data_IF_102307531695
#
_entry.id   IF_102307531695
#
_cell.length_a   1.000
_cell.length_b   1.000
_cell.length_c   1.000
_cell.angle_alpha   90.00
_cell.angle_beta   90.00
_cell.angle_gamma   90.00
#
_symmetry.space_group_name_H-M   'P 1'
#
loop_
_entity.id
_entity.type
_entity.pdbx_description
1 polymer ?
#
# COMPACT_ATOMS: atom_id res chain seq x y z
N UNK A 1 63.44 -2.89 -17.99
CA UNK A 1 62.65 -3.58 -17.30
C UNK A 1 62.79 -4.49 -16.73
N UNK A 2 62.53 -4.16 -15.44
CA UNK A 2 63.13 -4.99 -14.31
C UNK A 2 62.90 -5.47 -13.17
N UNK A 3 62.92 -6.95 -12.83
CA UNK A 3 62.08 -7.76 -11.93
C UNK A 3 61.53 -7.28 -11.30
N UNK A 4 62.42 -6.32 -10.08
CA UNK A 4 61.94 -5.72 -9.59
C UNK A 4 60.82 -4.61 -9.16
N UNK A 5 60.69 -3.95 -10.84
CA UNK A 5 59.28 -3.11 -11.16
C UNK A 5 58.39 -3.86 -11.46
N UNK A 6 58.67 -5.02 -12.16
CA UNK A 6 57.80 -5.46 -12.49
C UNK A 6 56.88 -6.36 -11.20
N UNK A 7 57.08 -6.69 -10.44
CA UNK A 7 56.63 -7.20 -8.78
C UNK A 7 55.44 -6.09 -8.81
N UNK A 8 56.15 -4.51 -8.65
CA UNK A 8 55.71 -3.26 -8.14
C UNK A 8 54.32 -2.82 -8.60
N UNK A 9 54.77 -3.75 -10.01
CA UNK A 9 53.46 -3.16 -11.38
C UNK A 9 52.28 -4.34 -11.10
N UNK A 10 52.77 -5.67 -10.57
CA UNK A 10 51.73 -6.91 -10.63
C UNK A 10 51.30 -6.57 -9.43
N UNK A 11 51.71 -5.56 -8.15
CA UNK A 11 51.01 -5.61 -6.96
C UNK A 11 49.77 -4.52 -6.62
N UNK A 12 50.70 -3.29 -7.61
CA UNK A 12 49.24 -2.38 -8.46
C UNK A 12 48.37 -2.71 -9.07
N UNK A 13 48.30 -3.59 -9.97
CA UNK A 13 47.48 -3.96 -10.44
C UNK A 13 46.01 -5.20 -9.82
N UNK A 14 46.97 -5.68 -9.00
CA UNK A 14 46.01 -6.65 -8.09
C UNK A 14 45.20 -5.73 -7.09
N UNK A 15 45.62 -5.09 -6.63
CA UNK A 15 45.15 -3.89 -5.62
C UNK A 15 43.92 -2.98 -6.60
N UNK A 16 43.72 -2.92 -7.45
CA UNK A 16 42.68 -2.44 -8.35
C UNK A 16 41.38 -3.35 -8.94
N UNK A 17 41.67 -4.35 -8.67
CA UNK A 17 40.48 -5.55 -9.09
C UNK A 17 40.17 -5.86 -7.26
N UNK A 18 40.01 -5.19 -6.13
CA UNK A 18 39.41 -5.57 -5.27
C UNK A 18 38.08 -4.54 -5.01
N UNK A 19 38.78 -2.99 -6.13
CA UNK A 19 37.38 -1.91 -5.69
C UNK A 19 36.65 -2.25 -6.84
N UNK A 20 35.49 -3.12 -7.17
CA UNK A 20 35.19 -3.31 -8.45
C UNK A 20 34.25 -4.05 -7.99
N UNK A 21 33.78 -4.96 -6.72
CA UNK A 21 33.11 -5.65 -6.26
C UNK A 21 31.61 -5.18 -5.53
N UNK A 22 31.28 -3.81 -5.96
CA UNK A 22 29.88 -3.04 -5.34
C UNK A 22 29.07 -3.69 -7.13
N UNK A 23 28.63 -4.19 -7.50
CA UNK A 23 28.21 -4.44 -8.33
C UNK A 23 26.64 -3.40 -7.41
N UNK A 24 26.34 -1.98 -8.12
CA UNK A 24 25.15 -2.20 -7.70
C UNK A 24 24.39 -3.17 -8.07
N UNK A 25 23.78 -3.54 -6.90
CA UNK A 25 22.51 -4.41 -6.88
C UNK A 25 21.54 -3.40 -7.52
N UNK A 26 21.01 -3.36 -8.73
CA UNK A 26 20.30 -2.44 -9.53
C UNK A 26 19.30 -3.44 -8.63
N UNK A 27 18.20 -3.31 -7.64
CA UNK A 27 16.94 -3.47 -6.70
C UNK A 27 16.15 -2.77 -8.38
N UNK A 28 16.59 -4.17 -9.11
CA UNK A 28 15.06 -3.72 -10.10
C UNK A 28 13.84 -3.77 -8.97
N UNK A 29 13.96 -3.00 -8.47
CA UNK A 29 12.38 -2.93 -7.55
C UNK A 29 11.33 -3.58 -9.23
N UNK A 30 11.54 -4.55 -9.37
CA UNK A 30 10.12 -5.64 -9.61
C UNK A 30 9.44 -4.78 -9.32
N UNK A 31 8.14 -4.57 -9.98
CA UNK A 31 7.04 -3.97 -9.25
C UNK A 31 6.74 -4.42 -8.09
N UNK A 32 6.54 -4.32 -6.97
CA UNK A 32 6.28 -5.42 -6.28
C UNK A 32 4.85 -5.38 -6.35
N UNK A 33 4.88 -7.22 -6.27
CA UNK A 33 3.33 -7.52 -6.13
C UNK A 33 2.98 -7.53 -5.39
N UNK A 34 2.40 -6.04 -4.90
CA UNK A 34 1.46 -5.81 -3.54
C UNK A 34 0.17 -6.20 -3.79
N UNK A 35 0.22 -7.51 -3.67
CA UNK A 35 -1.31 -8.12 -3.76
C UNK A 35 -1.76 -7.00 -2.81
N UNK A 36 -2.77 -6.44 -2.98
CA UNK A 36 -4.26 -6.50 -2.43
C UNK A 36 -5.14 -6.64 -3.66
N UNK A 37 -5.80 -7.43 -4.28
CA UNK A 37 -7.05 -7.98 -4.60
C UNK A 37 -7.63 -7.73 -3.55
N UNK A 38 -8.64 -6.21 -2.76
CA UNK A 38 -9.37 -6.08 -2.14
C UNK A 38 -10.47 -7.06 -3.20
N UNK A 39 -10.89 -8.50 -3.33
CA UNK A 39 -11.47 -9.62 -4.04
C UNK A 39 -12.72 -9.15 -3.57
N UNK A 40 -13.46 -7.75 -3.86
CA UNK A 40 -14.87 -7.16 -3.58
C UNK A 40 -15.00 -6.92 -2.23
N UNK A 41 -14.19 -5.99 -1.53
CA UNK A 41 -14.68 -5.67 -0.06
C UNK A 41 -16.17 -5.44 0.42
N UNK A 42 -17.46 -6.35 0.20
CA UNK A 42 -18.29 -6.08 0.12
C UNK A 42 -18.76 -6.07 1.66
N UNK A 43 -19.52 -4.87 2.48
CA UNK A 43 -19.90 -4.62 3.46
C UNK A 43 -20.99 -5.55 3.36
N UNK A 44 -21.26 -6.43 4.43
CA UNK A 44 -22.51 -7.19 4.29
C UNK A 44 -23.60 -6.91 5.34
N UNK A 45 -23.60 -5.11 4.51
CA UNK A 45 -24.93 -4.30 4.96
C UNK A 45 -25.44 -3.54 4.13
N UNK A 46 -26.65 -3.87 4.01
CA UNK A 46 -27.49 -3.44 3.34
C UNK A 46 -27.61 -1.65 3.77
N UNK A 47 -26.80 -1.00 2.52
CA UNK A 47 -27.24 0.64 3.02
C UNK A 47 -28.71 0.70 2.66
N UNK A 48 -28.95 2.11 2.94
CA UNK A 48 -30.60 2.65 2.66
C UNK A 48 -30.37 3.88 2.52
N UNK A 49 -30.74 5.16 1.46
CA UNK A 49 -30.26 6.39 1.21
C UNK A 49 -31.36 6.85 2.10
N UNK A 50 -30.18 8.24 2.58
CA UNK A 50 -30.40 8.99 3.69
C UNK A 50 -30.70 8.43 4.84
N UNK A 51 -30.32 6.67 5.26
CA UNK A 51 -30.13 6.38 6.36
C UNK A 51 -28.50 6.84 7.62
N UNK A 52 -28.48 7.32 8.85
CA UNK A 52 -27.28 7.48 9.05
C UNK A 52 -26.56 5.59 9.51
N UNK A 53 -25.22 5.88 9.00
CA UNK A 53 -24.70 4.54 8.92
C UNK A 53 -23.07 4.59 9.56
N UNK A 54 -22.89 3.52 10.59
CA UNK A 54 -21.25 3.71 11.07
C UNK A 54 -21.21 2.40 11.39
N UNK A 55 -20.54 1.67 10.71
CA UNK A 55 -19.77 0.61 10.53
C UNK A 55 -18.18 0.72 10.31
N UNK A 56 -17.62 -0.57 10.24
CA UNK A 56 -15.86 -0.96 9.67
C UNK A 56 -16.41 -1.70 8.86
N UNK A 57 -15.10 -1.87 8.22
CA UNK A 57 -14.67 -2.76 6.95
C UNK A 57 -12.75 -3.00 7.37
N UNK A 58 -12.87 -4.32 7.10
CA UNK A 58 -10.98 -4.53 7.02
C UNK A 58 -10.63 -5.07 5.20
N UNK A 59 -9.62 -4.66 5.42
CA UNK A 59 -8.61 -4.69 3.73
C UNK A 59 -7.75 -5.60 4.28
N UNK A 60 -7.04 -7.31 4.01
CA UNK A 60 -5.93 -7.16 3.67
C UNK A 60 -4.80 -6.77 3.43
N UNK A 61 -3.50 -6.60 3.75
CA UNK A 61 -2.61 -6.55 3.57
C UNK A 61 -1.65 -6.90 3.69
N UNK A 62 -0.36 -6.97 2.63
CA UNK A 62 0.86 -7.65 2.94
C UNK A 62 2.10 -6.94 2.36
N UNK A 63 2.94 -6.73 3.65
CA UNK A 63 4.37 -5.94 2.84
C UNK A 63 5.41 -6.41 3.10
N UNK A 64 6.46 -6.01 2.14
CA UNK A 64 7.75 -6.24 2.06
C UNK A 64 8.52 -6.25 3.82
N UNK A 65 7.97 -5.05 3.67
CA UNK A 65 8.76 -3.91 5.13
C UNK A 65 7.49 -3.78 6.06
N UNK A 66 7.93 -3.89 6.82
CA UNK A 66 7.00 -2.76 8.32
C UNK A 66 6.51 -1.83 7.69
N UNK A 67 5.25 -0.93 7.64
CA UNK A 67 4.85 -0.01 6.89
C UNK A 67 4.44 0.98 8.60
N UNK A 68 4.62 1.99 8.17
CA UNK A 68 3.93 3.11 9.76
C UNK A 68 3.10 3.31 8.65
N UNK A 69 1.55 3.84 9.50
CA UNK A 69 0.59 3.92 9.01
C UNK A 69 0.59 5.52 9.29
N UNK A 70 1.48 6.47 8.09
CA UNK A 70 1.42 7.48 8.31
C UNK A 70 -0.03 8.61 8.04
N UNK A 71 -0.74 8.79 9.14
CA UNK A 71 -1.81 9.70 9.97
C UNK A 71 -3.18 8.94 9.29
N UNK A 72 -4.07 9.28 9.98
CA UNK A 72 -5.44 8.82 9.64
C UNK A 72 -6.18 9.25 8.18
N UNK A 73 -6.49 8.49 7.34
CA UNK A 73 -6.62 9.05 5.84
C UNK A 73 -8.32 8.36 5.93
N UNK A 74 -9.20 9.99 5.35
CA UNK A 74 -10.39 9.83 5.62
C UNK A 74 -10.44 10.12 3.49
N UNK A 75 -11.70 9.06 3.30
CA UNK A 75 -11.79 8.66 1.71
C UNK A 75 -13.36 9.09 1.60
N UNK A 76 -13.57 10.03 0.70
CA UNK A 76 -15.16 10.32 0.16
C UNK A 76 -15.24 9.34 -0.52
N UNK A 77 -16.62 8.98 -0.09
CA UNK A 77 -17.53 7.82 -1.75
C UNK A 77 -17.78 8.71 -2.77
N UNK A 78 -17.15 8.09 -4.19
CA UNK A 78 -17.89 8.51 -5.33
C UNK A 78 -19.13 7.68 -6.01
N UNK A 79 -19.43 8.24 -7.04
CA UNK A 79 -20.86 7.43 -7.30
C UNK A 79 -21.75 8.04 -6.27
N UNK A 80 -21.85 7.40 -5.33
CA UNK A 80 -22.88 8.06 -4.21
C UNK A 80 -22.01 9.02 -3.19
N UNK A 81 -22.63 10.02 -2.75
CA UNK A 81 -21.97 10.79 -1.87
C UNK A 81 -22.17 10.84 -0.19
N UNK A 82 -22.28 11.17 0.06
CA UNK A 82 -22.31 11.34 2.12
C UNK A 82 -22.25 10.20 2.99
N UNK A 83 -21.05 9.54 2.41
CA UNK A 83 -20.14 8.54 3.18
C UNK A 83 -18.77 8.89 3.18
N UNK A 84 -17.84 8.69 4.25
CA UNK A 84 -16.89 8.66 4.68
C UNK A 84 -16.25 7.71 5.15
N UNK A 85 -15.13 7.10 4.60
CA UNK A 85 -14.26 5.76 5.19
C UNK A 85 -12.57 6.18 6.31
N UNK A 86 -12.93 6.77 7.25
CA UNK A 86 -11.28 6.57 7.92
C UNK A 86 -10.93 5.59 8.32
N UNK A 87 -9.64 5.67 7.90
CA UNK A 87 -8.40 4.41 8.21
C UNK A 87 -8.15 4.69 9.75
N UNK A 88 -8.68 3.89 10.81
CA UNK A 88 -7.84 3.58 11.48
C UNK A 88 -6.77 3.40 11.86
N UNK A 89 -5.64 4.95 12.25
CA UNK A 89 -4.72 4.35 12.93
C UNK A 89 -4.10 3.63 13.76
N UNK A 90 -2.90 2.65 12.91
CA UNK A 90 -2.43 1.91 14.49
C UNK A 90 -0.54 1.93 13.87
N UNK A 91 0.03 1.91 15.27
CA UNK A 91 1.56 3.00 15.08
C UNK A 91 2.31 2.32 14.51
N UNK A 92 2.20 0.73 13.83
CA UNK A 92 3.53 0.21 13.18
C UNK A 92 2.32 -1.34 12.70
N UNK A 93 2.28 -1.12 11.94
CA UNK A 93 1.79 -2.73 10.98
C UNK A 93 2.77 -3.51 10.41
N UNK A 94 2.48 -4.65 10.83
CA UNK A 94 3.81 -5.39 10.49
C UNK A 94 3.80 -6.05 9.73
N UNK A 95 4.95 -7.04 8.72
CA UNK A 95 5.18 -7.54 7.02
C UNK A 95 3.32 -7.40 6.28
N UNK A 96 2.45 -7.92 7.21
CA UNK A 96 0.99 -8.07 7.12
C UNK A 96 0.09 -8.14 8.21
N UNK A 97 -1.01 -7.69 7.45
CA UNK A 97 -2.77 -7.71 9.07
C UNK A 97 -3.43 -7.30 8.29
N UNK A 98 -4.65 -6.08 8.95
CA UNK A 98 -5.69 -6.04 8.57
C UNK A 98 -5.51 -4.27 8.61
N UNK A 99 -5.95 -3.76 7.80
CA UNK A 99 -6.20 -1.98 7.72
C UNK A 99 -7.38 -2.28 7.87
N UNK A 100 -8.07 -1.47 9.25
CA UNK A 100 -9.53 -0.92 9.48
C UNK A 100 -10.13 -0.06 8.96
N UNK A 101 -11.13 0.30 8.65
CA UNK A 101 -11.45 1.62 8.21
C UNK A 101 -13.00 1.52 8.80
N UNK A 102 -13.51 2.70 9.69
CA UNK A 102 -14.53 3.18 9.43
C UNK A 102 -15.27 3.91 9.08
N UNK A 103 -16.65 3.20 8.51
CA UNK A 103 -17.16 4.53 7.51
C UNK A 103 -18.21 4.68 8.28
N UNK A 104 -18.68 5.62 8.19
CA UNK A 104 -19.66 7.22 8.73
C UNK A 104 -20.41 7.80 7.43
N UNK A 105 -21.69 8.47 8.35
CA UNK A 105 -22.26 9.64 7.34
C UNK A 105 -23.53 8.51 7.06
N UNK A 106 -24.24 9.27 5.81
CA UNK A 106 -25.29 9.09 5.09
C UNK A 106 -25.46 9.51 3.84
N UNK A 107 -25.95 8.33 2.77
CA UNK A 107 -25.42 8.41 1.64
C UNK A 107 -26.64 9.13 1.15
N UNK A 108 -26.63 10.05 -0.09
CA UNK A 108 -27.17 10.96 -0.29
C UNK A 108 -28.74 10.79 -1.42
N UNK A 109 -28.19 9.58 -2.33
CA UNK A 109 -28.72 8.73 -3.45
C UNK A 109 -28.78 7.29 -3.39
N UNK A 110 -29.41 6.70 -4.02
CA UNK A 110 -28.95 4.85 -4.35
C UNK A 110 -28.31 4.82 -5.24
N UNK A 111 -28.07 3.55 -5.16
CA UNK A 111 -26.84 3.16 -6.33
C UNK A 111 -25.17 2.60 -5.61
N UNK A 112 -24.21 3.04 -6.65
CA UNK A 112 -22.89 2.39 -6.07
C UNK A 112 -22.07 3.62 -5.30
N UNK A 113 -21.83 3.12 -4.01
CA UNK A 113 -20.80 4.19 -3.33
C UNK A 113 -19.34 3.69 -3.70
N UNK A 114 -18.32 4.18 -4.02
CA UNK A 114 -16.92 3.96 -3.85
C UNK A 114 -16.22 4.29 -3.42
N UNK A 115 -15.81 3.42 -2.50
CA UNK A 115 -14.31 4.67 -2.06
C UNK A 115 -12.71 3.95 -2.65
N UNK A 116 -11.83 4.99 -3.33
CA UNK A 116 -10.63 4.28 -3.65
C UNK A 116 -9.60 4.52 -2.48
N UNK A 117 -9.27 3.78 -2.07
CA UNK A 117 -7.84 2.89 -1.09
C UNK A 117 -6.59 3.19 -1.87
N UNK A 118 -5.52 3.99 -1.45
CA UNK A 118 -4.54 4.24 -1.64
C UNK A 118 -3.35 3.99 -0.68
N UNK A 119 -3.01 2.63 -1.36
CA UNK A 119 -2.36 2.32 -0.10
C UNK A 119 -0.92 1.74 -1.16
N UNK A 120 0.83 2.41 -0.27
CA UNK A 120 1.59 2.02 -1.09
C UNK A 120 1.93 1.79 -2.48
N UNK A 121 1.42 2.74 -3.45
CA UNK A 121 1.67 2.88 -4.90
C UNK A 121 0.28 1.80 -5.13
N UNK A 122 -0.49 1.35 -4.44
CA UNK A 122 -1.56 0.14 -5.21
C UNK A 122 -2.76 0.77 -4.52
N UNK A 123 -3.91 0.92 -5.80
CA UNK A 123 -5.36 1.24 -5.48
C UNK A 123 -5.86 0.16 -5.42
N UNK A 124 -7.04 0.18 -4.42
CA UNK A 124 -7.76 -0.65 -4.11
C UNK A 124 -9.68 0.08 -4.21
N UNK A 125 -10.47 -0.79 -4.81
CA UNK A 125 -12.10 -0.45 -4.85
C UNK A 125 -12.72 -1.40 -4.12
N UNK A 126 -13.01 -0.44 -2.99
CA UNK A 126 -14.66 -0.61 -2.65
C UNK A 126 -15.41 0.07 -2.95
N UNK A 127 -16.69 -1.19 -3.29
CA UNK A 127 -17.68 -0.57 -3.75
C UNK A 127 -19.27 -0.99 -2.74
N UNK A 128 -20.09 -0.03 -2.51
CA UNK A 128 -21.35 -0.01 -1.05
C UNK A 128 -22.55 -0.55 -2.08
N UNK A 129 -23.33 -1.18 -2.20
CA UNK A 129 -24.43 -1.17 -2.74
C UNK A 129 -25.23 0.02 -1.74
N UNK A 130 -26.16 0.57 -2.10
CA UNK A 130 -26.78 1.76 -2.05
C UNK A 130 -28.71 1.16 -2.17
N UNK A 131 -29.84 0.87 -1.26
CA UNK A 131 -30.99 0.43 -1.85
C UNK A 131 -32.02 1.56 -1.39
N UNK A 132 -33.32 2.10 -2.26
CA UNK A 132 -33.92 2.71 -1.52
C UNK A 132 -34.65 2.84 -0.12
#
# INVERSE_FOLDING_TARGET
MNTRQIELIIVLLAISIIFQGCSKNDFVVSPAVVNPPCPDAKLSVTLIRGTTYMGTFTVPYVAEKPIALETENTIESTGVKGLLATLKNNTLVSRGGLLTYTVSGSPDTTGNAVFMLDFNQHSCQVVLPILE
#
